data_IF_965345351534
#
_entry.id   IF_965345351534
#
_cell.length_a   1.000
_cell.length_b   1.000
_cell.length_c   1.000
_cell.angle_alpha   90.00
_cell.angle_beta   90.00
_cell.angle_gamma   90.00
#
_symmetry.space_group_name_H-M   'P 1'
#
loop_
_entity.id
_entity.type
_entity.pdbx_description
1 polymer ?
#
# COMPACT_ATOMS: atom_id res chain seq x y z
N UNK A 1 -37.72 -20.59 63.77
CA UNK A 1 -37.88 -19.49 63.39
C UNK A 1 -37.37 -19.98 61.71
N UNK A 2 -38.36 -19.58 60.31
CA UNK A 2 -38.77 -20.06 59.35
C UNK A 2 -37.99 -19.14 58.44
N UNK A 3 -37.26 -19.60 57.31
CA UNK A 3 -36.83 -19.40 56.15
C UNK A 3 -37.86 -17.95 55.65
N UNK A 4 -36.99 -17.35 54.71
CA UNK A 4 -37.19 -16.71 53.84
C UNK A 4 -36.15 -15.86 53.27
N UNK A 5 -34.80 -16.17 52.57
CA UNK A 5 -34.28 -15.60 51.64
C UNK A 5 -34.17 -15.43 50.48
N UNK A 6 -35.30 -14.35 49.64
CA UNK A 6 -35.49 -14.35 48.22
C UNK A 6 -34.82 -13.54 47.59
N UNK A 7 -33.98 -14.92 46.83
CA UNK A 7 -32.95 -14.08 46.24
C UNK A 7 -33.98 -14.34 44.66
N UNK A 8 -34.51 -12.85 44.44
CA UNK A 8 -35.12 -12.89 43.05
C UNK A 8 -34.13 -12.49 41.94
N UNK A 9 -33.55 -13.82 41.84
CA UNK A 9 -33.24 -14.29 40.30
C UNK A 9 -34.50 -13.39 39.41
N UNK A 10 -33.87 -12.14 38.85
CA UNK A 10 -34.60 -11.67 37.92
C UNK A 10 -33.94 -11.91 37.01
N UNK A 11 -34.50 -13.02 36.11
CA UNK A 11 -34.28 -13.67 34.66
C UNK A 11 -34.94 -12.61 33.71
N UNK A 12 -34.05 -11.36 33.56
CA UNK A 12 -35.17 -10.29 32.17
C UNK A 12 -35.51 -11.41 31.29
N UNK A 13 -36.66 -10.73 31.02
CA UNK A 13 -37.82 -11.10 29.99
C UNK A 13 -37.02 -11.53 28.74
N UNK A 14 -36.77 -12.43 28.10
CA UNK A 14 -36.67 -13.11 27.16
C UNK A 14 -36.57 -11.59 25.39
N UNK A 15 -37.83 -10.88 26.15
CA UNK A 15 -38.02 -9.94 25.10
C UNK A 15 -37.10 -8.07 25.33
N UNK A 16 -36.64 -8.35 26.27
CA UNK A 16 -35.87 -7.21 27.22
C UNK A 16 -34.42 -7.18 27.07
N UNK A 17 -34.08 -8.73 27.11
CA UNK A 17 -32.43 -9.18 26.87
C UNK A 17 -32.38 -9.05 25.17
N UNK A 18 -33.37 -9.40 24.66
CA UNK A 18 -33.10 -8.91 22.72
C UNK A 18 -33.10 -7.68 22.31
N UNK A 19 -34.07 -6.89 22.92
CA UNK A 19 -34.24 -5.20 22.75
C UNK A 19 -32.64 -4.88 23.21
N UNK A 20 -31.86 -5.10 24.35
CA UNK A 20 -30.84 -4.94 24.88
C UNK A 20 -29.74 -5.06 23.89
N UNK A 21 -29.72 -6.45 22.99
CA UNK A 21 -28.83 -6.90 22.47
C UNK A 21 -28.54 -6.45 20.84
N UNK A 22 -30.04 -5.95 20.50
CA UNK A 22 -30.39 -5.65 19.21
C UNK A 22 -29.56 -4.03 19.63
N UNK A 23 -29.92 -3.23 20.27
CA UNK A 23 -29.28 -1.72 20.72
C UNK A 23 -27.82 -2.38 20.98
N UNK A 24 -27.57 -2.98 21.33
CA UNK A 24 -25.71 -2.61 21.17
C UNK A 24 -25.24 -3.46 19.65
N UNK A 25 -25.96 -4.44 19.63
CA UNK A 25 -25.15 -4.65 17.81
C UNK A 25 -25.49 -3.52 16.69
N UNK A 26 -26.64 -2.77 16.90
CA UNK A 26 -26.35 -1.50 16.46
C UNK A 26 -25.42 -0.13 16.12
N UNK A 27 -25.10 -0.28 17.76
CA UNK A 27 -23.63 0.72 18.04
C UNK A 27 -22.24 -0.24 17.12
N UNK A 28 -22.37 -1.36 17.54
CA UNK A 28 -21.38 -2.21 16.97
C UNK A 28 -20.82 -1.96 15.09
N UNK A 29 -21.90 -2.13 14.60
CA UNK A 29 -22.28 -1.85 13.49
C UNK A 29 -21.88 -0.30 12.90
N UNK A 30 -22.57 0.46 13.59
CA UNK A 30 -21.99 1.77 13.66
C UNK A 30 -20.45 2.16 13.73
N UNK A 31 -19.83 1.30 14.90
CA UNK A 31 -18.95 1.51 14.98
C UNK A 31 -17.55 1.16 13.98
N UNK A 32 -17.91 -0.42 13.39
CA UNK A 32 -17.62 -1.20 12.17
C UNK A 32 -17.72 0.12 10.83
N UNK A 33 -18.74 0.45 10.92
CA UNK A 33 -18.32 1.60 9.54
C UNK A 33 -17.24 2.88 9.88
N UNK A 34 -17.58 3.26 11.21
CA UNK A 34 -16.76 4.08 11.51
C UNK A 34 -15.21 3.71 11.12
N UNK A 35 -14.98 2.44 11.28
CA UNK A 35 -13.63 1.57 11.45
C UNK A 35 -13.42 1.70 9.97
N UNK A 36 -14.01 1.49 9.13
CA UNK A 36 -14.15 1.15 7.37
C UNK A 36 -13.86 2.72 6.89
N UNK A 37 -14.27 4.00 7.29
CA UNK A 37 -14.52 4.84 7.09
C UNK A 37 -12.82 5.30 7.53
N UNK A 38 -12.05 5.37 8.88
CA UNK A 38 -10.75 5.23 9.39
C UNK A 38 -10.01 4.71 8.08
N UNK A 39 -10.20 3.46 7.86
CA UNK A 39 -9.12 2.66 7.26
C UNK A 39 -8.94 3.14 5.63
N UNK A 40 -10.24 3.72 4.94
CA UNK A 40 -9.99 4.06 3.63
C UNK A 40 -9.10 5.50 3.72
N UNK A 41 -9.66 6.39 4.97
CA UNK A 41 -8.73 7.74 4.95
C UNK A 41 -7.39 7.38 5.24
N UNK A 42 -6.81 6.55 6.10
CA UNK A 42 -5.34 6.14 6.45
C UNK A 42 -5.06 5.56 5.74
N UNK A 43 -5.71 4.62 4.21
CA UNK A 43 -5.08 4.15 3.15
C UNK A 43 -4.84 4.94 2.49
N UNK A 44 -5.63 5.99 2.18
CA UNK A 44 -5.25 7.01 1.29
C UNK A 44 -3.86 7.99 1.76
N UNK A 45 -4.08 8.11 2.81
CA UNK A 45 -2.53 9.04 3.44
C UNK A 45 -1.42 8.03 3.27
N UNK A 46 -1.26 6.75 3.75
CA UNK A 46 -0.04 5.88 3.50
C UNK A 46 0.51 6.20 1.99
N UNK A 47 -0.75 6.11 1.03
CA UNK A 47 -0.19 5.96 -0.56
C UNK A 47 0.01 7.46 -1.15
N UNK A 48 -0.56 8.33 -0.19
CA UNK A 48 0.35 9.86 -0.59
C UNK A 48 1.65 10.14 -0.05
N UNK A 49 1.82 9.76 0.97
CA UNK A 49 3.55 9.69 1.94
C UNK A 49 4.10 8.80 0.90
N UNK A 50 3.86 7.22 0.50
CA UNK A 50 4.80 6.42 -0.37
C UNK A 50 4.91 6.96 -1.71
N UNK A 51 4.24 7.81 -2.31
CA UNK A 51 4.39 8.91 -3.22
C UNK A 51 5.21 9.79 -3.69
N UNK A 52 4.96 10.51 -2.20
CA UNK A 52 6.13 11.63 -1.88
C UNK A 52 7.40 11.15 -1.95
N UNK A 53 7.99 9.90 -1.06
CA UNK A 53 9.12 9.36 -0.67
C UNK A 53 9.69 8.83 -2.04
N UNK A 54 9.07 8.27 -2.88
CA UNK A 54 9.30 7.93 -4.53
C UNK A 54 9.69 9.02 -4.78
N UNK A 55 8.98 10.12 -5.30
CA UNK A 55 9.42 11.53 -5.46
C UNK A 55 10.89 11.75 -5.29
N UNK A 56 10.93 11.85 -3.60
CA UNK A 56 12.45 12.29 -3.08
C UNK A 56 13.20 11.40 -3.26
N UNK A 57 13.07 10.33 -3.24
CA UNK A 57 14.37 9.17 -3.74
C UNK A 57 14.57 9.76 -5.03
N UNK A 58 13.94 9.82 -5.49
CA UNK A 58 14.08 9.79 -7.38
C UNK A 58 14.83 11.66 -7.63
N UNK A 59 14.43 12.88 -6.61
CA UNK A 59 15.50 13.87 -6.42
C UNK A 59 16.60 13.62 -6.07
N UNK A 60 17.04 12.61 -4.80
CA UNK A 60 17.87 12.32 -4.24
C UNK A 60 18.70 11.35 -5.17
N UNK A 61 18.55 10.42 -5.79
CA UNK A 61 19.56 9.70 -7.15
C UNK A 61 19.73 10.52 -7.94
N UNK A 62 19.22 11.72 -8.86
CA UNK A 62 19.07 12.55 -9.57
C UNK A 62 20.47 13.68 -9.23
N UNK A 63 20.28 14.37 -7.91
CA UNK A 63 21.31 14.50 -7.01
C UNK A 63 22.42 13.98 -7.06
N UNK A 64 22.36 12.81 -6.79
CA UNK A 64 23.63 11.89 -6.86
C UNK A 64 24.59 11.76 -8.31
N UNK A 65 23.78 11.32 -9.26
CA UNK A 65 24.44 11.42 -10.13
C UNK A 65 24.86 12.90 -10.84
N UNK A 66 24.30 14.22 -10.35
CA UNK A 66 24.79 15.71 -10.34
C UNK A 66 26.55 15.67 -9.71
N UNK A 67 26.36 15.24 -8.72
CA UNK A 67 27.63 15.28 -7.72
C UNK A 67 28.45 14.87 -8.55
N UNK A 68 28.26 13.26 -8.55
CA UNK A 68 29.40 12.18 -9.15
C UNK A 68 30.20 12.93 -10.66
N UNK A 69 29.40 13.70 -11.32
CA UNK A 69 29.05 14.18 -12.52
C UNK A 69 29.88 15.72 -12.14
N UNK A 70 29.73 16.28 -11.47
CA UNK A 70 30.63 17.28 -11.13
C UNK A 70 32.07 17.47 -10.54
N UNK A 71 31.67 15.95 -9.68
CA UNK A 71 33.18 15.40 -9.22
C UNK A 71 34.27 15.36 -10.35
N UNK A 72 33.46 14.70 -11.69
CA UNK A 72 34.64 14.13 -12.89
C UNK A 72 35.10 15.29 -13.47
N UNK A 73 34.25 16.26 -13.38
CA UNK A 73 34.53 17.62 -13.92
C UNK A 73 35.61 18.41 -13.22
N UNK A 74 35.61 18.55 -11.74
CA UNK A 74 36.72 19.21 -11.40
C UNK A 74 38.08 18.30 -11.52
N UNK A 75 37.93 16.82 -11.33
CA UNK A 75 39.29 16.43 -11.67
C UNK A 75 39.57 16.77 -13.21
N UNK A 76 38.64 16.44 -14.04
CA UNK A 76 39.38 16.89 -15.46
C UNK A 76 39.35 18.33 -15.44
N UNK A 77 38.99 19.01 -14.97
CA UNK A 77 39.96 20.45 -15.00
C UNK A 77 41.29 20.53 -14.38
N UNK A 78 40.74 19.99 -13.19
CA UNK A 78 42.09 19.78 -12.12
C UNK A 78 43.59 19.02 -12.81
N UNK A 79 43.51 18.41 -14.37
CA UNK A 79 44.14 17.47 -15.08
C UNK A 79 44.89 18.89 -15.75
N UNK A 80 43.52 19.74 -16.80
CA UNK A 80 43.85 20.60 -17.49
C UNK A 80 44.96 21.71 -17.24
N UNK A 81 44.76 21.90 -15.65
CA UNK A 81 45.00 22.91 -15.13
C UNK A 81 46.67 22.75 -14.82
N UNK A 82 46.85 21.54 -14.81
CA UNK A 82 47.95 21.02 -14.48
C UNK A 82 49.04 20.91 -15.49
N UNK A 83 48.33 20.53 -16.79
CA UNK A 83 49.10 20.47 -18.39
C UNK A 83 49.48 21.68 -18.75
N UNK A 84 48.52 22.59 -18.52
CA UNK A 84 48.81 24.35 -18.62
C UNK A 84 49.79 24.67 -17.72
N UNK A 85 49.84 24.22 -16.86
CA UNK A 85 51.04 24.81 -15.70
C UNK A 85 52.49 23.97 -16.42
N UNK A 86 52.92 23.09 -16.49
CA UNK A 86 53.43 22.37 -16.99
C UNK A 86 54.51 22.95 -18.38
N UNK A 87 52.79 23.53 -18.81
CA UNK A 87 53.27 24.03 -20.65
C UNK A 87 53.55 25.38 -20.44
N UNK A 88 53.42 26.18 -19.37
CA UNK A 88 53.96 27.71 -19.09
C UNK A 88 54.89 27.32 -18.57
N UNK A 89 55.20 26.28 -17.52
CA UNK A 89 57.24 26.53 -17.01
C UNK A 89 57.60 26.33 -18.20
N UNK A 90 57.47 24.96 -19.41
CA UNK A 90 58.26 24.71 -20.61
C UNK A 90 58.51 26.06 -21.28
N UNK A 91 57.50 26.63 -21.72
CA UNK A 91 57.68 28.04 -22.31
C UNK A 91 57.92 28.85 -21.92
N UNK A 92 58.63 29.41 -20.22
CA UNK A 92 59.09 30.01 -19.24
C UNK A 92 60.73 29.79 -19.50
N UNK A 93 60.84 28.53 -19.54
CA UNK A 93 62.33 28.14 -19.77
C UNK A 93 63.06 28.68 -21.48
N UNK A 94 62.08 28.42 -22.05
CA UNK A 94 62.38 28.47 -23.88
C UNK A 94 62.66 30.14 -23.66
N UNK A 95 61.88 30.79 -23.23
CA UNK A 95 61.89 32.33 -23.13
C UNK A 95 63.01 32.75 -22.80
N UNK A 96 63.55 32.25 -21.36
CA UNK A 96 65.03 32.33 -21.14
C UNK A 96 65.79 32.15 -21.79
N UNK A 97 66.20 30.87 -22.43
CA UNK A 97 67.17 30.61 -23.43
C UNK A 97 66.92 31.18 -24.41
N UNK A 98 65.82 31.85 -25.10
CA UNK A 98 66.21 33.01 -25.89
C UNK A 98 66.28 33.95 -25.96
N UNK A 99 66.19 34.66 -24.48
CA UNK A 99 66.91 35.88 -23.98
C UNK A 99 68.65 35.39 -24.35
N UNK A 100 69.08 34.21 -23.65
CA UNK A 100 70.66 34.34 -23.63
C UNK A 100 71.15 34.34 -25.13
N UNK A 101 70.37 33.43 -26.09
CA UNK A 101 71.04 33.53 -27.44
C UNK A 101 70.63 34.81 -28.32
N UNK A 102 70.07 35.64 -27.76
CA UNK A 102 69.86 37.24 -28.33
C UNK A 102 70.82 37.54 -27.66
N UNK A 103 71.51 37.30 -26.25
CA UNK A 103 72.46 38.71 -25.29
C UNK A 103 73.66 38.25 -26.30
N UNK A 104 74.01 36.50 -26.48
CA UNK A 104 74.92 36.12 -27.35
C UNK A 104 75.32 36.81 -28.45
N UNK A 105 74.17 36.72 -29.37
CA UNK A 105 73.79 37.46 -30.65
C UNK A 105 74.34 38.71 -30.55
N UNK A 106 73.79 39.93 -30.14
CA UNK A 106 74.26 41.43 -29.72
C UNK A 106 75.63 41.49 -29.36
N UNK A 107 76.32 40.47 -28.11
CA UNK A 107 77.30 41.21 -28.62
C UNK A 107 78.40 40.53 -29.40
N UNK A 108 78.11 39.41 -29.84
CA UNK A 108 78.83 39.39 -31.03
C UNK A 108 78.86 40.18 -32.25
N UNK A 109 77.60 40.73 -32.46
CA UNK A 109 77.37 42.12 -33.56
C UNK A 109 78.27 43.40 -32.64
N UNK A 110 78.10 43.13 -31.48
CA UNK A 110 79.17 44.48 -30.75
C UNK A 110 80.96 44.26 -31.29
N UNK A 111 81.11 43.23 -31.14
CA UNK A 111 82.42 42.55 -31.05
C UNK A 111 82.86 42.75 -32.78
N UNK A 112 82.05 42.25 -33.32
CA UNK A 112 82.65 42.18 -35.16
C UNK A 112 82.66 43.87 -35.22
N UNK A 113 81.58 44.70 -34.87
CA UNK A 113 81.94 46.16 -35.19
C UNK A 113 82.57 46.85 -34.49
N UNK A 114 83.48 46.62 -33.93
CA UNK A 114 84.68 47.03 -33.27
C UNK A 114 85.88 46.69 -34.01
N UNK A 115 85.93 45.64 -34.43
CA UNK A 115 86.84 45.50 -35.45
C UNK A 115 88.09 45.89 -36.56
N UNK A 116 88.97 46.69 -36.65
CA UNK A 116 90.05 47.72 -37.56
C UNK A 116 89.65 46.92 -38.85
N UNK A 117 89.63 48.15 -39.73
CA UNK A 117 90.11 47.86 -41.24
C UNK A 117 90.71 46.98 -41.91
N UNK A 118 92.04 46.97 -41.02
CA UNK A 118 93.55 46.26 -41.32
C UNK A 118 93.07 44.80 -40.78
N UNK A 119 92.87 44.58 -39.42
CA UNK A 119 92.73 42.99 -39.03
C UNK A 119 91.09 42.68 -40.34
N UNK A 120 90.39 43.20 -40.43
CA UNK A 120 89.59 42.82 -41.45
C UNK A 120 90.14 41.81 -42.79
N UNK A 121 90.75 43.47 -43.12
CA UNK A 121 91.46 43.25 -44.54
C UNK A 121 92.69 41.35 -44.23
N UNK A 122 93.11 41.57 -43.30
CA UNK A 122 93.44 40.30 -42.59
C UNK A 122 93.39 38.78 -42.25
N UNK A 123 92.11 39.24 -42.22
CA UNK A 123 91.25 38.47 -41.21
C UNK A 123 90.24 37.20 -42.62
N UNK A 124 89.63 38.29 -43.56
CA UNK A 124 88.70 37.95 -44.51
C UNK A 124 89.51 37.44 -45.79
N UNK A 125 89.00 36.38 -46.81
CA UNK A 125 89.19 36.78 -48.06
C UNK A 125 88.47 37.48 -49.07
N UNK A 126 87.07 38.22 -48.88
CA UNK A 126 87.00 39.30 -49.70
C UNK A 126 86.29 40.37 -48.65
N UNK A 127 86.34 41.67 -48.55
CA UNK A 127 85.64 42.44 -48.15
C UNK A 127 84.04 42.15 -47.88
N UNK A 128 83.31 41.67 -48.80
CA UNK A 128 81.91 41.38 -48.97
C UNK A 128 81.83 40.07 -47.73
N UNK A 129 82.37 39.11 -47.68
CA UNK A 129 82.16 37.88 -46.52
C UNK A 129 82.39 38.43 -44.88
N UNK A 130 82.52 39.70 -44.61
CA UNK A 130 82.78 40.48 -43.26
C UNK A 130 81.23 41.16 -43.77
N UNK A 131 80.68 42.07 -44.71
CA UNK A 131 79.18 42.12 -44.61
C UNK A 131 78.47 41.54 -44.43
N UNK A 132 78.36 39.90 -44.97
CA UNK A 132 77.41 39.41 -45.10
C UNK A 132 77.78 38.62 -44.07
N UNK A 133 78.55 38.53 -43.04
CA UNK A 133 78.98 37.47 -41.74
C UNK A 133 77.77 38.72 -40.45
N UNK A 134 78.29 40.09 -41.07
CA UNK A 134 77.75 41.21 -40.05
C UNK A 134 75.89 41.05 -40.16
N UNK A 135 75.76 40.98 -41.64
CA UNK A 135 74.26 40.89 -42.03
C UNK A 135 73.51 39.68 -41.90
N UNK A 136 73.83 38.57 -41.85
CA UNK A 136 73.23 37.68 -41.01
C UNK A 136 73.23 37.30 -39.59
N UNK A 137 74.00 38.14 -38.87
CA UNK A 137 74.07 38.45 -37.29
C UNK A 137 72.78 38.78 -37.18
N UNK A 138 72.32 39.92 -38.27
CA UNK A 138 71.36 40.97 -37.80
C UNK A 138 70.05 40.48 -37.83
N UNK A 139 69.74 39.45 -38.77
CA UNK A 139 68.91 38.95 -39.54
C UNK A 139 68.78 37.73 -38.55
N UNK A 140 69.44 37.02 -38.21
CA UNK A 140 69.48 36.13 -36.94
C UNK A 140 68.86 37.06 -35.67
N UNK A 141 69.21 38.01 -35.21
CA UNK A 141 68.51 38.70 -34.37
C UNK A 141 67.72 39.12 -34.47
N UNK A 142 67.23 40.01 -35.17
CA UNK A 142 65.68 40.19 -35.98
C UNK A 142 64.13 39.03 -36.10
N UNK A 143 64.91 37.63 -36.44
CA UNK A 143 64.20 36.18 -36.21
C UNK A 143 64.22 35.97 -34.71
N UNK A 144 65.43 36.21 -34.04
CA UNK A 144 65.54 35.34 -32.79
C UNK A 144 64.42 36.18 -31.89
N UNK A 145 63.93 37.73 -32.11
CA UNK A 145 63.36 38.85 -31.14
C UNK A 145 61.99 38.42 -31.70
N UNK A 146 61.57 38.06 -32.99
CA UNK A 146 60.09 37.92 -33.43
C UNK A 146 59.89 36.52 -32.62
N UNK A 147 60.60 35.54 -32.58
CA UNK A 147 60.35 34.27 -32.53
C UNK A 147 60.48 34.59 -30.49
N UNK A 148 61.35 34.83 -29.83
CA UNK A 148 60.95 35.64 -28.22
C UNK A 148 60.10 36.36 -28.27
N UNK A 149 59.20 36.97 -29.38
CA UNK A 149 57.88 37.65 -28.63
C UNK A 149 56.94 36.80 -29.28
N UNK A 150 56.48 35.55 -29.89
CA UNK A 150 55.83 34.95 -30.37
C UNK A 150 55.72 33.91 -29.10
N UNK A 151 57.03 33.79 -28.53
CA UNK A 151 57.04 32.34 -27.51
C UNK A 151 56.28 33.20 -25.68
N UNK A 152 56.65 34.93 -25.83
CA UNK A 152 55.87 35.69 -24.75
C UNK A 152 54.94 35.51 -24.94
N UNK A 153 54.45 35.96 -26.25
CA UNK A 153 52.38 36.06 -26.22
C UNK A 153 51.62 34.13 -25.96
N UNK A 154 52.66 33.25 -26.52
CA UNK A 154 52.06 31.86 -25.85
C UNK A 154 52.17 31.65 -24.38
N UNK A 155 52.94 32.06 -24.02
CA UNK A 155 52.88 32.12 -22.82
C UNK A 155 51.77 32.88 -21.77
N UNK A 156 51.50 34.07 -22.71
CA UNK A 156 50.27 34.83 -21.91
C UNK A 156 49.18 33.95 -21.99
N UNK A 157 49.15 34.16 -23.51
CA UNK A 157 47.68 33.06 -23.44
C UNK A 157 47.71 31.80 -22.79
N UNK A 158 48.60 30.95 -22.39
CA UNK A 158 48.36 29.69 -21.28
C UNK A 158 47.95 30.50 -20.00
N UNK A 159 48.97 31.24 -19.37
CA UNK A 159 48.40 32.19 -18.36
C UNK A 159 46.70 32.65 -18.17
N UNK A 160 46.26 33.06 -18.98
CA UNK A 160 44.89 33.46 -19.18
C UNK A 160 43.81 32.17 -19.30
N UNK A 161 44.78 31.12 -20.16
CA UNK A 161 43.88 30.09 -20.22
C UNK A 161 43.46 29.09 -18.69
N UNK A 162 44.76 28.80 -18.27
CA UNK A 162 44.77 28.53 -16.79
C UNK A 162 44.35 29.12 -15.44
N UNK A 163 43.62 30.76 -15.28
CA UNK A 163 43.20 31.63 -15.01
C UNK A 163 41.85 31.01 -15.49
N UNK A 164 41.30 30.96 -16.30
CA UNK A 164 39.97 30.37 -16.80
C UNK A 164 39.85 29.37 -16.24
N UNK A 165 40.46 28.48 -16.98
CA UNK A 165 40.25 26.78 -16.10
C UNK A 165 40.16 26.96 -14.17
N UNK A 166 40.62 27.39 -13.97
CA UNK A 166 40.69 27.47 -12.31
C UNK A 166 39.56 28.09 -11.83
N UNK A 167 38.79 29.51 -12.42
CA UNK A 167 37.78 30.08 -12.29
C UNK A 167 36.26 29.21 -12.21
N UNK A 168 36.46 28.42 -13.73
CA UNK A 168 35.57 27.55 -13.80
C UNK A 168 35.84 25.95 -13.05
N UNK A 169 36.80 26.03 -12.31
CA UNK A 169 37.10 24.54 -11.33
C UNK A 169 36.34 25.27 -10.01
N UNK A 170 35.98 26.35 -9.25
CA UNK A 170 35.91 27.41 -8.54
C UNK A 170 34.33 27.51 -8.44
N UNK A 171 33.69 27.24 -9.35
CA UNK A 171 32.25 27.97 -9.74
C UNK A 171 31.97 26.34 -9.75
N UNK A 172 32.36 25.28 -10.46
CA UNK A 172 31.91 24.11 -10.57
C UNK A 172 32.20 23.52 -8.96
N UNK A 173 33.07 23.56 -8.02
CA UNK A 173 33.30 23.66 -6.51
C UNK A 173 31.90 23.94 -6.23
N UNK A 174 32.09 25.44 -6.08
CA UNK A 174 30.49 25.95 -5.71
C UNK A 174 29.00 25.44 -5.94
N UNK A 175 29.05 25.12 -7.30
CA UNK A 175 27.71 24.46 -7.71
C UNK A 175 27.93 23.13 -6.51
N UNK A 176 29.02 22.00 -6.66
CA UNK A 176 28.73 20.70 -5.83
C UNK A 176 28.56 20.78 -5.02
N UNK A 177 29.35 21.89 -3.44
CA UNK A 177 28.32 22.08 -2.52
C UNK A 177 26.81 22.32 -2.07
N UNK A 178 26.26 22.90 -2.89
CA UNK A 178 24.73 23.88 -3.17
C UNK A 178 24.16 22.21 -3.53
N UNK A 179 24.76 21.47 -4.37
CA UNK A 179 23.92 20.32 -4.79
C UNK A 179 24.20 19.19 -3.44
N UNK A 180 25.00 18.96 -2.76
CA UNK A 180 25.38 18.26 -1.84
C UNK A 180 24.41 18.84 -0.55
N UNK A 181 24.43 20.32 -0.39
CA UNK A 181 23.40 20.89 0.68
C UNK A 181 22.13 20.42 0.42
N UNK A 182 21.72 20.68 -0.56
CA UNK A 182 20.15 20.12 -1.59
C UNK A 182 19.82 18.79 -1.07
N UNK A 183 20.88 17.70 -1.62
CA UNK A 183 20.58 16.10 -1.41
C UNK A 183 20.76 16.38 0.17
N UNK A 184 21.15 16.73 1.02
CA UNK A 184 20.98 16.76 2.21
C UNK A 184 20.02 16.74 2.91
N UNK A 185 18.70 18.01 2.45
CA UNK A 185 17.61 18.30 2.88
C UNK A 185 16.23 17.42 2.36
N UNK A 186 16.79 17.36 1.44
CA UNK A 186 16.01 16.18 0.54
C UNK A 186 15.79 14.83 1.42
N UNK A 187 17.01 14.33 1.65
CA UNK A 187 17.43 13.05 2.41
C UNK A 187 16.71 13.14 4.05
N UNK A 188 16.83 14.19 4.40
CA UNK A 188 16.26 14.81 5.81
C UNK A 188 14.48 14.60 5.60
N UNK A 189 14.32 15.43 4.50
CA UNK A 189 13.01 15.68 4.03
C UNK A 189 12.32 14.22 4.19
N UNK A 190 13.21 12.97 3.29
CA UNK A 190 12.29 11.42 3.23
C UNK A 190 12.21 10.95 4.57
N UNK A 191 13.67 11.18 5.57
CA UNK A 191 13.45 10.42 6.61
C UNK A 191 12.64 10.59 7.41
N UNK A 192 12.21 11.90 7.91
CA UNK A 192 10.67 11.99 8.30
C UNK A 192 9.61 12.08 7.40
N UNK A 193 9.25 12.13 6.25
CA UNK A 193 8.03 10.96 5.68
C UNK A 193 8.37 9.50 6.49
N UNK A 194 9.20 9.27 5.81
CA UNK A 194 9.53 7.35 6.39
C UNK A 194 8.88 7.39 7.57
N UNK A 195 9.48 8.32 8.29
CA UNK A 195 8.77 8.03 9.77
C UNK A 195 7.59 8.45 9.98
N UNK A 196 7.05 9.49 9.33
CA UNK A 196 5.19 9.45 9.47
C UNK A 196 4.57 8.43 8.73
N UNK A 197 5.10 7.56 7.84
CA UNK A 197 4.51 6.67 7.07
C UNK A 197 4.37 5.27 7.99
N UNK A 198 5.47 4.87 9.08
CA UNK A 198 5.50 3.90 9.72
C UNK A 198 4.71 4.37 10.92
N UNK A 199 3.92 5.51 11.44
CA UNK A 199 3.39 5.62 12.77
C UNK A 199 1.74 5.13 11.85
N UNK A 200 1.64 5.86 10.64
CA UNK A 200 0.10 5.81 9.77
C UNK A 200 -0.42 4.57 9.32
N UNK A 201 1.10 3.60 8.94
CA UNK A 201 1.65 2.24 9.07
C UNK A 201 0.76 1.37 10.66
N UNK A 202 1.09 2.05 11.76
CA UNK A 202 0.70 1.48 12.74
C UNK A 202 -0.87 1.69 12.99
N UNK A 203 -1.14 3.12 12.93
CA UNK A 203 -2.68 2.99 13.08
C UNK A 203 -3.53 2.40 12.31
N UNK A 204 -3.44 2.75 10.76
CA UNK A 204 -3.82 1.53 9.89
C UNK A 204 -4.25 0.08 10.56
N UNK A 205 -3.13 -0.81 10.87
CA UNK A 205 -3.39 -1.75 11.61
C UNK A 205 -4.34 -1.82 12.71
N UNK A 206 -4.24 -0.79 13.48
CA UNK A 206 -4.60 -0.59 14.79
C UNK A 206 -6.23 -0.56 14.45
N UNK A 207 -6.77 -0.15 13.84
CA UNK A 207 -7.94 -0.16 12.96
C UNK A 207 -8.37 -1.07 12.29
N UNK A 208 -7.39 -2.15 11.43
CA UNK A 208 -8.14 -3.39 10.93
C UNK A 208 -8.06 -4.18 12.19
N UNK A 209 -7.54 -4.49 13.59
CA UNK A 209 -7.79 -5.11 14.27
C UNK A 209 -9.03 -4.52 14.99
N UNK A 210 -9.09 -3.71 15.57
CA UNK A 210 -10.43 -3.09 16.14
C UNK A 210 -11.94 -3.07 15.11
N UNK A 211 -11.65 -3.33 14.07
CA UNK A 211 -12.72 -3.86 13.16
C UNK A 211 -13.13 -5.03 13.47
N UNK A 212 -11.69 -5.85 13.17
CA UNK A 212 -12.27 -7.54 13.39
C UNK A 212 -12.60 -7.57 14.51
N UNK A 213 -12.32 -7.35 16.08
CA UNK A 213 -12.85 -8.02 16.85
C UNK A 213 -14.07 -7.38 17.28
N UNK A 214 -14.10 -6.10 17.03
CA UNK A 214 -15.58 -5.38 17.00
C UNK A 214 -16.89 -6.80 15.71
N UNK A 215 -16.17 -6.99 14.77
CA UNK A 215 -17.13 -7.97 13.69
C UNK A 215 -17.12 -9.43 14.29
N UNK A 216 -16.32 -9.91 15.24
CA UNK A 216 -16.48 -10.81 16.24
C UNK A 216 -17.44 -10.63 17.39
N UNK A 217 -17.51 -9.80 17.89
CA UNK A 217 -18.64 -9.09 18.95
C UNK A 217 -19.92 -8.76 18.33
N UNK A 218 -20.03 -8.48 16.93
CA UNK A 218 -21.17 -8.30 16.67
C UNK A 218 -21.80 -9.66 16.10
N UNK A 219 -20.87 -10.77 15.83
CA UNK A 219 -21.36 -11.70 15.20
C UNK A 219 -22.28 -12.53 16.46
N UNK A 220 -21.25 -12.74 17.57
CA UNK A 220 -21.80 -13.42 18.82
C UNK A 220 -23.35 -12.99 19.16
N UNK A 221 -23.24 -11.79 19.45
CA UNK A 221 -25.01 -10.92 19.35
C UNK A 221 -25.75 -11.57 18.51
N UNK A 222 -25.60 -11.39 17.32
CA UNK A 222 -26.68 -12.30 16.24
C UNK A 222 -26.86 -13.29 16.24
N UNK A 223 -25.97 -14.15 16.93
CA UNK A 223 -25.89 -15.43 16.88
C UNK A 223 -26.74 -15.78 18.63
N UNK A 224 -26.52 -15.18 19.86
CA UNK A 224 -27.68 -14.96 20.80
C UNK A 224 -28.72 -14.22 20.48
N UNK A 225 -28.90 -13.35 20.13
CA UNK A 225 -30.38 -12.66 19.39
C UNK A 225 -30.74 -13.98 18.87
N UNK A 226 -30.75 -14.94 18.01
CA UNK A 226 -30.94 -16.55 17.05
C UNK A 226 -31.48 -17.13 17.91
N UNK A 227 -30.21 -17.45 19.41
CA UNK A 227 -31.09 -18.61 20.24
C UNK A 227 -32.78 -17.90 21.28
N UNK A 228 -32.15 -16.91 21.58
CA UNK A 228 -33.02 -16.05 22.37
C UNK A 228 -34.73 -15.89 21.51
N UNK A 229 -34.97 -16.39 20.11
CA UNK A 229 -35.69 -16.34 19.05
C UNK A 229 -36.34 -17.91 19.37
N UNK A 230 -35.83 -18.86 20.15
CA UNK A 230 -36.16 -20.42 19.98
C UNK A 230 -37.08 -20.37 20.79
N UNK A 231 -38.65 -20.39 20.24
CA UNK A 231 -39.78 -21.18 20.50
C UNK A 231 -41.10 -19.97 21.21
N UNK A 232 -42.41 -19.95 21.02
CA UNK A 232 -42.93 -21.01 19.52
C UNK A 232 -43.90 -19.51 19.05
N UNK A 233 -43.30 -18.05 19.06
CA UNK A 233 -44.55 -16.61 18.78
C UNK A 233 -43.62 -16.60 17.18
N UNK A 234 -44.39 -16.59 16.20
CA UNK A 234 -44.08 -16.08 14.95
C UNK A 234 -43.03 -14.66 14.65
N UNK A 235 -42.32 -14.60 14.17
CA UNK A 235 -41.32 -13.51 14.30
C UNK A 235 -42.13 -12.05 14.06
N UNK A 236 -42.18 -11.38 14.12
CA UNK A 236 -42.23 -10.01 13.44
C UNK A 236 -41.94 -9.69 11.78
N UNK A 237 -42.60 -9.28 11.32
CA UNK A 237 -41.72 -9.13 9.43
C UNK A 237 -40.50 -8.16 9.60
N UNK A 238 -40.16 -7.40 10.49
CA UNK A 238 -38.56 -7.36 10.54
C UNK A 238 -38.46 -8.17 10.89
N UNK A 239 -38.06 -8.52 11.86
CA UNK A 239 -37.44 -9.69 12.50
C UNK A 239 -36.64 -10.85 11.32
N UNK A 240 -38.23 -11.28 11.00
CA UNK A 240 -38.19 -12.57 9.71
C UNK A 240 -37.29 -11.99 8.67
N UNK A 241 -37.09 -10.30 8.40
CA UNK A 241 -36.85 -9.73 7.25
C UNK A 241 -35.14 -9.85 7.72
N UNK A 242 -34.67 -9.81 8.92
CA UNK A 242 -33.02 -9.61 8.98
C UNK A 242 -32.90 -10.92 9.60
N UNK A 243 -33.34 -12.27 9.69
CA UNK A 243 -33.36 -13.79 9.52
C UNK A 243 -33.08 -13.59 7.74
N UNK A 244 -33.91 -13.29 7.12
CA UNK A 244 -33.78 -13.63 5.86
C UNK A 244 -32.36 -13.23 5.03
N UNK A 245 -32.30 -11.67 5.42
CA UNK A 245 -30.51 -11.11 5.51
C UNK A 245 -29.67 -11.98 5.97
N UNK A 246 -29.84 -12.23 6.78
CA UNK A 246 -28.46 -12.90 7.37
C UNK A 246 -28.31 -14.68 6.81
N UNK A 247 -29.91 -15.64 6.06
CA UNK A 247 -29.57 -16.66 5.37
C UNK A 247 -29.04 -16.24 3.90
N UNK A 248 -29.64 -14.85 3.59
CA UNK A 248 -28.71 -14.68 2.33
C UNK A 248 -27.17 -14.60 1.72
N UNK A 249 -26.62 -14.47 3.52
CA UNK A 249 -25.54 -14.13 3.21
C UNK A 249 -24.40 -15.40 3.43
N UNK A 250 -25.48 -16.40 3.52
CA UNK A 250 -24.79 -17.75 3.76
C UNK A 250 -24.94 -18.91 2.46
N UNK A 251 -26.55 -18.68 1.64
CA UNK A 251 -26.91 -19.67 0.72
C UNK A 251 -27.01 -18.71 -0.43
N UNK A 252 -26.99 -17.22 -0.41
CA UNK A 252 -26.91 -16.67 -1.80
C UNK A 252 -28.98 -16.54 -2.11
N UNK A 253 -29.44 -17.36 -1.40
CA UNK A 253 -30.95 -17.01 -1.63
C UNK A 253 -31.37 -15.07 -1.15
N UNK A 254 -32.00 -14.75 -2.24
CA UNK A 254 -32.35 -13.59 -1.97
C UNK A 254 -33.57 -13.26 -0.58
N UNK A 255 -33.27 -12.81 0.37
CA UNK A 255 -34.02 -12.17 1.74
C UNK A 255 -35.57 -12.16 0.42
N UNK A 256 -35.83 -11.83 0.06
CA UNK A 256 -37.32 -11.50 -0.68
C UNK A 256 -38.12 -12.62 -1.39
N UNK A 257 -37.33 -14.24 -1.60
CA UNK A 257 -37.96 -14.95 -1.82
C UNK A 257 -38.03 -15.62 -0.91
N UNK A 258 -37.15 -15.85 0.17
CA UNK A 258 -37.53 -16.23 1.58
C UNK A 258 -38.43 -16.17 2.50
N UNK A 259 -38.56 -14.90 2.12
CA UNK A 259 -40.07 -14.26 3.17
C UNK A 259 -41.18 -14.35 2.03
N UNK A 260 -41.15 -14.40 1.04
CA UNK A 260 -41.93 -14.70 -0.29
C UNK A 260 -43.13 -16.35 0.29
N UNK A 261 -41.87 -16.84 0.08
CA UNK A 261 -42.18 -18.82 0.79
C UNK A 261 -42.91 -18.73 2.05
N UNK A 262 -42.22 -18.29 2.94
CA UNK A 262 -42.43 -17.98 4.19
C UNK A 262 -44.13 -17.78 4.92
N UNK A 263 -44.36 -16.32 3.96
CA UNK A 263 -45.61 -15.75 4.31
C UNK A 263 -46.57 -16.80 3.22
N UNK A 264 -46.03 -17.45 2.43
CA UNK A 264 -46.86 -18.43 1.74
C UNK A 264 -47.45 -19.55 2.66
N UNK A 265 -46.44 -20.13 3.26
CA UNK A 265 -46.45 -21.09 3.71
C UNK A 265 -47.26 -21.38 4.86
N UNK A 266 -46.66 -20.36 5.66
CA UNK A 266 -47.33 -20.12 7.26
C UNK A 266 -47.54 -18.56 7.83
N UNK A 267 -48.05 -17.86 6.61
CA UNK A 267 -47.83 -16.13 6.90
C UNK A 267 -46.98 -15.87 7.87
N UNK A 268 -45.84 -16.24 7.85
CA UNK A 268 -44.47 -15.75 8.62
C UNK A 268 -44.76 -16.81 9.99
N UNK A 269 -45.19 -17.99 9.98
CA UNK A 269 -45.18 -18.61 11.34
C UNK A 269 -46.31 -18.43 12.32
N UNK A 270 -47.54 -17.50 11.76
CA UNK A 270 -48.48 -17.51 12.57
C UNK A 270 -49.62 -18.53 12.44
N UNK A 271 -49.45 -19.12 11.43
CA UNK A 271 -50.24 -19.83 10.74
C UNK A 271 -49.81 -21.62 10.62
N UNK A 272 -49.43 -22.55 11.84
CA UNK A 272 -48.46 -23.71 12.03
C UNK A 272 -49.42 -24.41 12.24
N UNK A 273 -50.07 -25.18 11.50
CA UNK A 273 -50.66 -26.58 11.54
C UNK A 273 -52.06 -26.49 12.78
N UNK A 274 -53.20 -26.89 12.40
CA UNK A 274 -54.44 -27.23 12.86
C UNK A 274 -54.49 -28.74 13.67
N UNK A 275 -53.97 -29.62 13.54
CA UNK A 275 -53.72 -30.78 14.02
C UNK A 275 -52.80 -31.32 14.96
N UNK A 276 -53.10 -32.43 16.13
CA UNK A 276 -51.85 -33.00 16.44
C UNK A 276 -52.10 -34.56 16.30
N UNK A 277 -50.93 -35.08 16.26
CA UNK A 277 -51.07 -36.55 16.32
C UNK A 277 -51.15 -37.00 17.80
N UNK A 278 -51.77 -38.22 17.20
CA UNK A 278 -52.46 -38.98 18.87
C UNK A 278 -52.29 -40.54 18.54
N UNK A 279 -51.85 -40.93 17.24
CA UNK A 279 -51.34 -42.63 17.37
C UNK A 279 -50.26 -42.42 16.49
N UNK A 280 -49.67 -42.25 16.77
CA UNK A 280 -47.94 -42.84 16.11
C UNK A 280 -48.07 -44.07 14.79
N UNK A 281 -48.75 -45.14 15.46
CA UNK A 281 -48.82 -45.99 14.77
C UNK A 281 -49.94 -46.58 13.74
N UNK A 282 -50.75 -45.57 13.61
CA UNK A 282 -52.03 -45.24 12.63
C UNK A 282 -51.56 -44.13 12.02
N UNK A 283 -51.15 -42.81 12.20
CA UNK A 283 -50.97 -41.84 11.89
C UNK A 283 -52.64 -41.05 12.22
N UNK A 284 -53.64 -41.37 13.08
CA UNK A 284 -54.21 -40.23 13.31
C UNK A 284 -54.31 -39.53 14.49
N UNK A 285 -55.08 -38.50 14.22
CA UNK A 285 -54.98 -37.23 15.64
C UNK A 285 -56.11 -36.74 15.67
N UNK A 286 -55.71 -35.65 16.24
CA UNK A 286 -57.18 -34.52 16.66
C UNK A 286 -57.12 -33.71 15.74
N UNK A 287 -58.47 -32.35 16.01
CA UNK A 287 -58.01 -31.28 15.04
C UNK A 287 -57.64 -30.27 16.52
N UNK A 288 -56.92 -29.29 16.03
CA UNK A 288 -56.61 -28.36 17.27
C UNK A 288 -57.68 -27.36 18.17
N UNK A 289 -58.42 -27.05 17.23
CA UNK A 289 -59.63 -26.02 17.94
C UNK A 289 -60.70 -26.67 18.43
N UNK A 290 -61.31 -28.29 17.52
CA UNK A 290 -62.31 -28.71 17.97
C UNK A 290 -62.60 -29.97 18.40
N UNK A 291 -61.04 -30.94 18.59
CA UNK A 291 -60.85 -32.10 19.39
C UNK A 291 -61.36 -33.46 18.63
N UNK A 292 -62.20 -32.92 17.30
CA UNK A 292 -62.34 -34.15 16.04
C UNK A 292 -61.43 -35.15 15.64
N UNK A 293 -61.66 -36.14 15.80
CA UNK A 293 -60.49 -37.07 15.12
C UNK A 293 -60.81 -37.45 14.02
N UNK A 294 -59.25 -37.25 13.37
CA UNK A 294 -59.09 -36.88 11.46
C UNK A 294 -58.01 -38.56 11.39
N UNK A 295 -58.32 -39.22 10.33
CA UNK A 295 -57.52 -40.07 10.02
C UNK A 295 -56.24 -38.93 9.43
N UNK A 296 -55.13 -39.85 9.03
CA UNK A 296 -54.38 -39.50 8.45
C UNK A 296 -53.64 -38.34 8.39
N UNK A 297 -53.45 -37.61 9.90
CA UNK A 297 -52.78 -36.74 9.87
C UNK A 297 -51.19 -36.61 10.13
N UNK A 298 -50.31 -37.66 9.76
CA UNK A 298 -49.00 -37.92 9.72
C UNK A 298 -48.62 -39.27 9.43
N UNK A 299 -47.95 -39.62 8.31
CA UNK A 299 -47.99 -40.75 7.88
C UNK A 299 -47.06 -41.59 8.76
N UNK A 300 -47.32 -43.13 8.96
CA UNK A 300 -46.74 -43.78 9.95
C UNK A 300 -45.59 -44.28 9.81
N UNK A 301 -45.51 -44.62 8.49
CA UNK A 301 -43.89 -44.73 7.73
C UNK A 301 -43.17 -44.68 7.33
N UNK A 302 -43.57 -43.40 6.92
CA UNK A 302 -42.38 -41.85 6.23
C UNK A 302 -42.38 -41.10 7.31
N UNK A 303 -43.19 -39.99 7.89
CA UNK A 303 -43.06 -39.09 8.60
C UNK A 303 -42.70 -39.20 10.32
N UNK A 304 -43.37 -39.88 10.38
CA UNK A 304 -43.99 -40.06 12.46
C UNK A 304 -42.51 -40.54 12.57
N UNK A 305 -41.43 -41.58 12.55
CA UNK A 305 -40.03 -41.46 12.79
C UNK A 305 -39.49 -40.78 13.17
N UNK A 306 -39.36 -39.79 11.93
CA UNK A 306 -38.67 -38.69 11.99
C UNK A 306 -39.60 -37.60 12.91
N UNK A 307 -40.86 -37.20 13.18
CA UNK A 307 -41.33 -36.14 13.58
C UNK A 307 -41.00 -36.36 14.88
N UNK A 308 -41.21 -37.68 15.25
CA UNK A 308 -40.64 -38.08 17.09
C UNK A 308 -39.20 -37.64 17.39
N UNK A 309 -38.61 -37.89 16.30
CA UNK A 309 -37.29 -37.78 16.64
C UNK A 309 -36.38 -36.31 16.45
N UNK A 310 -37.59 -35.32 15.97
CA UNK A 310 -37.02 -33.63 15.65
C UNK A 310 -38.02 -33.33 17.31
N UNK A 311 -39.13 -33.72 17.65
CA UNK A 311 -39.62 -33.19 18.78
C UNK A 311 -38.72 -33.44 19.65
N UNK A 312 -38.02 -34.76 19.95
CA UNK A 312 -37.41 -35.04 20.67
C UNK A 312 -35.92 -34.38 21.20
N UNK A 313 -35.12 -33.82 19.64
CA UNK A 313 -34.38 -33.29 20.10
C UNK A 313 -34.48 -31.74 20.35
N UNK A 314 -35.59 -31.38 19.79
CA UNK A 314 -36.35 -29.88 19.90
C UNK A 314 -36.73 -29.70 21.88
N UNK A 315 -37.20 -30.94 22.57
CA UNK A 315 -37.79 -31.16 23.77
C UNK A 315 -38.87 -30.56 23.41
N UNK A 316 -39.79 -30.71 22.29
CA UNK A 316 -41.09 -30.73 22.52
C UNK A 316 -41.89 -32.09 22.84
N UNK A 317 -42.89 -31.70 23.57
CA UNK A 317 -44.23 -33.16 23.20
C UNK A 317 -44.63 -32.83 21.95
N UNK A 318 -44.32 -34.38 21.22
CA UNK A 318 -45.02 -34.62 19.84
C UNK A 318 -46.46 -34.78 19.93
N UNK A 319 -46.99 -35.34 20.70
CA UNK A 319 -48.96 -34.95 20.95
C UNK A 319 -49.04 -34.11 20.92
N UNK A 320 -48.32 -32.82 21.49
CA UNK A 320 -49.25 -31.12 21.83
C UNK A 320 -48.10 -30.23 20.65
N UNK A 321 -47.38 -30.78 19.69
CA UNK A 321 -46.77 -30.09 18.33
C UNK A 321 -47.75 -29.85 17.45
N UNK A 322 -48.08 -28.80 17.15
CA UNK A 322 -49.18 -28.38 15.87
C UNK A 322 -48.35 -29.08 14.38
N UNK A 323 -49.31 -29.88 13.66
CA UNK A 323 -48.84 -30.23 12.52
C UNK A 323 -49.68 -29.87 11.60
N UNK A 324 -50.10 -29.81 10.28
CA UNK A 324 -50.70 -29.59 9.01
C UNK A 324 -51.22 -30.53 9.07
N UNK A 325 -53.01 -30.39 9.21
CA UNK A 325 -54.48 -31.10 8.73
C UNK A 325 -54.26 -32.14 7.51
N UNK A 326 -54.80 -32.81 7.21
CA UNK A 326 -54.65 -33.77 5.99
C UNK A 326 -55.20 -33.16 5.09
N UNK A 327 -55.15 -32.86 3.73
CA UNK A 327 -55.74 -32.41 2.50
C UNK A 327 -56.68 -33.65 1.89
N UNK A 328 -57.69 -33.33 0.74
CA UNK A 328 -58.77 -34.35 0.21
C UNK A 328 -58.09 -35.49 -0.85
N UNK A 329 -56.28 -34.97 -0.64
CA UNK A 329 -55.44 -35.80 -1.32
C UNK A 329 -54.34 -35.94 -0.55
N UNK A 330 -53.78 -37.00 0.30
CA UNK A 330 -52.32 -37.20 1.03
C UNK A 330 -52.73 -37.05 2.24
N UNK A 331 -51.46 -37.19 3.24
CA UNK A 331 -51.26 -37.01 4.56
C UNK A 331 -51.40 -35.99 4.92
N UNK A 332 -51.41 -35.30 6.21
CA UNK A 332 -50.82 -34.03 6.65
C UNK A 332 -49.46 -34.11 6.91
N UNK A 333 -48.74 -33.56 8.08
CA UNK A 333 -47.97 -33.66 8.93
C UNK A 333 -46.93 -32.73 8.68
N UNK A 334 -46.84 -31.35 8.06
CA UNK A 334 -46.07 -30.36 7.87
C UNK A 334 -46.44 -29.62 9.33
N UNK A 335 -44.34 -29.51 9.60
CA UNK A 335 -44.35 -28.78 11.10
C UNK A 335 -43.40 -27.38 10.99
N UNK A 336 -43.74 -27.02 11.88
CA UNK A 336 -42.89 -25.26 12.21
C UNK A 336 -43.31 -24.08 11.38
N UNK A 337 -42.52 -22.87 11.38
CA UNK A 337 -42.67 -22.20 10.48
C UNK A 337 -42.38 -22.28 9.33
N UNK A 338 -42.17 -23.08 8.63
CA UNK A 338 -41.51 -23.41 7.54
C UNK A 338 -42.72 -24.37 6.74
N UNK A 339 -43.75 -24.56 7.64
CA UNK A 339 -44.65 -25.79 7.17
C UNK A 339 -43.48 -27.32 6.71
N UNK A 340 -42.22 -27.77 6.43
CA UNK A 340 -41.93 -28.50 5.81
C UNK A 340 -42.28 -30.19 6.41
N UNK A 341 -42.01 -30.89 5.47
CA UNK A 341 -42.51 -32.47 6.15
C UNK A 341 -41.22 -33.18 7.07
N UNK A 342 -41.39 -33.97 8.07
CA UNK A 342 -40.38 -34.20 8.67
C UNK A 342 -39.29 -34.73 8.03
N UNK A 343 -39.88 -35.91 7.59
CA UNK A 343 -38.71 -37.18 5.74
C UNK A 343 -37.76 -35.93 5.65
N UNK A 344 -38.32 -34.65 5.07
CA UNK A 344 -37.34 -33.81 4.02
C UNK A 344 -36.48 -33.42 4.92
N UNK A 345 -36.59 -33.09 6.44
CA UNK A 345 -35.64 -32.65 6.89
C UNK A 345 -34.61 -33.68 7.61
N UNK A 346 -34.99 -34.80 8.21
CA UNK A 346 -34.29 -35.68 9.29
C UNK A 346 -34.07 -37.28 8.28
N UNK A 347 -33.99 -37.22 7.27
CA UNK A 347 -34.00 -38.31 6.38
C UNK A 347 -32.91 -38.52 6.49
N UNK A 348 -31.57 -39.27 7.13
CA UNK A 348 -30.46 -39.34 6.45
C UNK A 348 -29.51 -39.16 5.54
N UNK A 349 -30.33 -40.22 4.34
CA UNK A 349 -30.44 -40.21 2.85
C UNK A 349 -30.51 -38.72 1.80
N UNK A 350 -31.53 -37.93 2.28
CA UNK A 350 -31.98 -36.94 1.40
C UNK A 350 -32.71 -35.57 2.52
N UNK A 351 -32.43 -35.51 3.48
CA UNK A 351 -32.88 -34.67 4.36
C UNK A 351 -32.37 -33.54 4.65
N UNK A 352 -32.61 -32.42 4.29
CA UNK A 352 -32.24 -31.38 4.01
C UNK A 352 -31.43 -30.23 5.64
N UNK A 353 -31.54 -31.04 6.89
CA UNK A 353 -31.11 -30.66 7.85
C UNK A 353 -29.75 -30.97 8.26
N UNK A 354 -28.79 -31.64 7.87
CA UNK A 354 -27.23 -32.12 7.43
C UNK A 354 -26.78 -31.57 6.96
N UNK A 355 -27.40 -30.25 5.48
CA UNK A 355 -26.84 -29.64 4.81
C UNK A 355 -26.87 -28.02 5.21
N UNK A 356 -27.86 -27.84 6.05
CA UNK A 356 -28.22 -26.90 6.88
C UNK A 356 -26.88 -27.02 7.86
N UNK A 357 -27.38 -27.55 9.00
CA UNK A 357 -25.92 -27.82 9.71
C UNK A 357 -24.80 -27.71 9.58
N UNK A 358 -24.33 -27.75 7.87
CA UNK A 358 -23.37 -27.64 7.53
C UNK A 358 -22.73 -26.06 6.97
N UNK A 359 -23.82 -25.32 6.91
CA UNK A 359 -23.59 -23.93 6.60
C UNK A 359 -24.14 -23.19 7.65
N UNK A 360 -24.27 -23.23 8.71
CA UNK A 360 -24.65 -22.88 10.30
C UNK A 360 -23.82 -23.14 11.41
#
# INVERSE_FOLDING_TARGET
ESAANSDENKSLDPLEERKALEEELKKLEEQIAQYEGDIAKTGTEKKTLQNQISVLKKKVEKLDLQIQESNVIIKDIGFQIKDTETSIEKTSSKIKDSRIQLANILQDIYEEDQRSLLEILLSEKELSDFFDNLMDLEVLNSKNQELLETIKNLKSSLESEKQSLSEDKEDTEKALKIQTLQKKEQQEAKEEKDYFLKLTEAEYQKYLKAKEETEKRAAEIRARIFELIGVPEAPTFGEAYEIAKYVETLTGVKPALLLAVLTQESNIGKNVGQCFLKNPSTGEGIRLLTGKEVAKVMSPTRDVPYFLKITEELGRDPYNTPVSCPMSVGWGGAMGPAQFIPDTWANPKSGYGQKVKEIT
#
